data_IF_700800767871
#
_entry.id   IF_700800767871
#
_cell.length_a   1.000
_cell.length_b   1.000
_cell.length_c   1.000
_cell.angle_alpha   90.00
_cell.angle_beta   90.00
_cell.angle_gamma   90.00
#
_symmetry.space_group_name_H-M   'P 1'
#
loop_
_entity.id
_entity.type
_entity.pdbx_description
1 polymer ?
#
# COMPACT_ATOMS: atom_id res chain seq x y z
N UNK A 1 -40.93 5.75 1.27
CA UNK A 1 -39.67 6.30 2.10
C UNK A 1 -39.50 6.21 3.38
N UNK A 2 -38.70 5.59 3.32
CA UNK A 2 -38.54 4.68 5.08
C UNK A 2 -37.13 5.28 5.71
N UNK A 3 -37.77 6.12 6.63
CA UNK A 3 -37.18 7.02 7.34
C UNK A 3 -36.12 6.09 8.26
N UNK A 4 -34.79 6.72 7.91
CA UNK A 4 -33.85 6.66 9.01
C UNK A 4 -33.87 6.34 10.63
N UNK A 5 -33.80 5.36 11.07
CA UNK A 5 -34.04 5.35 12.63
C UNK A 5 -33.43 6.10 13.66
N UNK A 6 -33.67 6.75 14.33
CA UNK A 6 -32.70 7.48 15.20
C UNK A 6 -31.45 6.41 15.99
N UNK A 7 -31.34 5.11 16.20
CA UNK A 7 -30.67 3.99 16.54
C UNK A 7 -29.46 4.09 14.76
N UNK A 8 -29.80 4.09 13.63
CA UNK A 8 -29.03 3.94 12.88
C UNK A 8 -28.51 5.19 12.27
N UNK A 9 -29.23 6.85 12.80
CA UNK A 9 -28.43 7.70 12.43
C UNK A 9 -26.92 7.72 13.44
N UNK A 10 -27.18 7.50 15.25
CA UNK A 10 -26.37 7.13 16.17
C UNK A 10 -24.98 6.69 15.34
N UNK A 11 -25.20 5.06 14.90
CA UNK A 11 -24.51 4.00 14.38
C UNK A 11 -23.67 5.13 12.82
N UNK A 12 -24.30 5.90 12.06
CA UNK A 12 -23.60 6.17 10.86
C UNK A 12 -22.57 7.04 11.56
N UNK A 13 -23.07 8.04 12.44
CA UNK A 13 -22.20 9.38 13.06
C UNK A 13 -21.11 8.44 13.92
N UNK A 14 -21.48 7.93 14.64
CA UNK A 14 -20.12 7.10 14.86
C UNK A 14 -19.24 6.10 14.30
N UNK A 15 -19.59 5.60 13.30
CA UNK A 15 -18.69 5.29 11.88
C UNK A 15 -17.40 6.35 11.45
N UNK A 16 -18.71 7.59 10.76
CA UNK A 16 -18.02 8.66 10.42
C UNK A 16 -16.96 9.10 11.52
N UNK A 17 -17.02 9.28 12.64
CA UNK A 17 -16.05 9.66 13.51
C UNK A 17 -14.87 8.86 13.38
N UNK A 18 -15.04 7.60 13.46
CA UNK A 18 -14.14 6.95 13.73
C UNK A 18 -13.41 6.53 12.54
N UNK A 19 -13.80 6.82 11.11
CA UNK A 19 -13.23 6.87 9.95
C UNK A 19 -12.41 8.69 10.20
N UNK A 20 -12.85 9.63 10.27
CA UNK A 20 -11.92 10.91 10.52
C UNK A 20 -11.07 10.42 11.22
N UNK A 21 -11.16 9.84 12.47
CA UNK A 21 -9.71 9.81 13.56
C UNK A 21 -8.61 8.90 12.72
N UNK A 22 -8.71 7.82 12.26
CA UNK A 22 -8.18 6.88 10.88
C UNK A 22 -7.51 7.42 10.39
N UNK A 23 -8.11 8.52 9.31
CA UNK A 23 -8.18 9.69 8.15
C UNK A 23 -6.55 10.46 8.97
N UNK A 24 -7.27 11.39 9.83
CA UNK A 24 -6.35 11.97 10.75
C UNK A 24 -4.73 11.01 11.29
N UNK A 25 -5.34 10.38 12.16
CA UNK A 25 -3.93 9.26 12.30
C UNK A 25 -2.80 9.11 11.40
N UNK A 26 -3.41 8.44 10.16
CA UNK A 26 -2.61 8.42 8.77
C UNK A 26 -1.70 9.39 8.48
N UNK A 27 -2.59 10.82 8.47
CA UNK A 27 -1.97 12.05 8.05
C UNK A 27 -0.72 12.56 8.79
N UNK A 28 -0.78 12.10 10.03
CA UNK A 28 0.05 12.44 10.98
C UNK A 28 1.26 11.79 10.93
N UNK A 29 0.84 10.37 10.77
CA UNK A 29 2.45 9.54 10.70
C UNK A 29 2.99 9.82 9.64
N UNK A 30 1.76 9.87 8.41
CA UNK A 30 2.85 10.45 7.34
C UNK A 30 3.66 11.47 7.43
N UNK A 31 3.56 12.48 8.06
CA UNK A 31 3.99 13.65 8.44
C UNK A 31 5.42 13.64 8.99
N UNK A 32 5.11 12.59 10.56
CA UNK A 32 6.07 12.61 11.88
C UNK A 32 6.73 11.57 12.07
N UNK A 33 5.75 10.29 11.59
CA UNK A 33 6.07 8.70 12.34
C UNK A 33 5.47 8.82 13.80
N UNK A 34 5.07 7.97 14.22
CA UNK A 34 4.79 7.55 15.38
C UNK A 34 5.33 7.74 16.85
N UNK A 35 6.37 8.19 17.08
CA UNK A 35 7.03 9.20 18.25
C UNK A 35 6.42 10.63 18.30
N UNK A 36 5.85 11.30 16.69
CA UNK A 36 5.69 12.51 17.05
C UNK A 36 4.34 12.74 16.88
N UNK A 37 3.61 11.63 17.53
CA UNK A 37 1.79 11.97 17.24
C UNK A 37 1.21 11.78 18.59
N UNK A 38 0.39 12.48 18.93
CA UNK A 38 -0.04 12.82 20.12
C UNK A 38 -1.42 12.43 20.21
N UNK A 39 -2.08 12.30 21.13
CA UNK A 39 -3.83 11.75 21.13
C UNK A 39 -4.45 12.86 20.62
N UNK A 40 -3.94 14.50 21.41
CA UNK A 40 -4.81 15.41 20.93
C UNK A 40 -4.69 15.52 19.55
N UNK A 41 -3.47 15.79 19.22
CA UNK A 41 -3.14 15.94 17.79
C UNK A 41 -4.19 15.15 16.86
N UNK A 42 -4.23 13.79 16.89
CA UNK A 42 -5.49 13.24 16.16
C UNK A 42 -6.74 13.46 16.57
N UNK A 43 -7.43 13.66 17.77
CA UNK A 43 -8.16 14.21 17.77
C UNK A 43 -8.58 15.56 17.47
N UNK A 44 -7.80 16.57 17.63
CA UNK A 44 -8.00 17.89 17.28
C UNK A 44 -8.34 18.08 15.71
N UNK A 45 -7.12 17.12 14.60
CA UNK A 45 -7.36 17.02 13.18
C UNK A 45 -8.71 16.56 13.01
N UNK A 46 -9.31 15.42 13.20
CA UNK A 46 -10.64 14.90 13.41
C UNK A 46 -11.53 15.32 13.86
N UNK A 47 -11.61 16.58 14.70
CA UNK A 47 -12.83 17.43 15.01
C UNK A 47 -13.53 16.16 16.30
N UNK A 48 -12.82 15.77 16.77
CA UNK A 48 -13.58 14.78 17.66
C UNK A 48 -12.79 14.99 19.22
N UNK A 49 -13.62 14.45 20.04
CA UNK A 49 -13.69 14.58 21.53
C UNK A 49 -12.34 13.60 21.72
N UNK A 50 -11.74 13.71 22.46
CA UNK A 50 -10.34 13.12 23.01
C UNK A 50 -10.60 11.68 23.64
N UNK A 51 -12.40 11.32 24.05
CA UNK A 51 -12.47 9.93 24.62
C UNK A 51 -12.97 9.66 23.48
N UNK A 52 -12.48 9.96 22.27
CA UNK A 52 -13.44 8.99 20.71
C UNK A 52 -12.42 8.40 20.68
N UNK A 53 -11.25 8.28 20.90
CA UNK A 53 -10.08 7.51 20.47
C UNK A 53 -10.33 6.33 21.59
N UNK A 54 -10.62 6.24 22.86
CA UNK A 54 -10.70 5.23 23.48
C UNK A 54 -11.70 4.27 23.52
N UNK A 55 -12.75 5.60 23.11
CA UNK A 55 -14.34 4.52 22.83
C UNK A 55 -13.93 4.11 21.44
N UNK A 56 -13.31 3.98 20.40
CA UNK A 56 -13.36 3.66 19.06
C UNK A 56 -12.22 2.48 18.97
N UNK A 57 -10.89 2.29 19.71
CA UNK A 57 -9.99 1.83 19.33
C UNK A 57 -9.39 1.76 20.87
N UNK A 58 -9.87 1.28 22.39
CA UNK A 58 -8.94 1.37 22.96
C UNK A 58 -8.01 2.31 23.54
N UNK A 59 -6.79 2.55 22.34
CA UNK A 59 -5.75 3.20 22.71
C UNK A 59 -5.51 4.01 21.70
N UNK A 60 -4.78 4.91 21.98
CA UNK A 60 -3.63 5.52 20.56
C UNK A 60 -2.76 4.72 19.85
N UNK A 61 -2.21 3.80 20.13
CA UNK A 61 -1.26 2.73 19.47
C UNK A 61 -2.39 1.82 18.65
N UNK A 62 -3.98 1.10 18.69
CA UNK A 62 -4.49 0.71 18.35
C UNK A 62 -5.34 1.31 16.92
N UNK A 63 -5.06 3.17 17.17
CA UNK A 63 -5.88 3.91 16.13
C UNK A 63 -5.05 4.02 14.52
N UNK A 64 -3.58 4.16 15.47
CA UNK A 64 -2.34 4.33 14.61
C UNK A 64 -2.17 2.45 13.88
N UNK A 65 -2.48 1.62 14.56
CA UNK A 65 -2.46 0.26 13.88
C UNK A 65 -3.48 0.28 12.62
N UNK A 66 -4.57 0.22 13.16
CA UNK A 66 -5.60 0.81 12.36
C UNK A 66 -5.84 1.67 11.13
N UNK A 67 -4.52 2.74 10.70
CA UNK A 67 -4.61 3.47 10.29
C UNK A 67 -3.80 2.75 9.38
N UNK A 68 -2.78 2.59 9.58
CA UNK A 68 -1.67 1.72 8.56
C UNK A 68 -2.37 0.58 7.82
N UNK A 69 -3.14 -0.43 8.85
CA UNK A 69 -3.94 -1.61 8.23
C UNK A 69 -4.49 -0.82 7.38
N UNK A 70 -5.63 0.46 7.16
CA UNK A 70 -6.21 0.39 6.08
C UNK A 70 -5.50 1.35 5.16
N UNK A 71 -4.28 1.79 5.33
CA UNK A 71 -3.44 2.32 4.10
C UNK A 71 -2.44 1.25 3.26
N UNK A 72 -2.41 -0.11 3.98
CA UNK A 72 -2.07 -1.35 3.24
C UNK A 72 -3.23 -1.90 2.42
N UNK A 73 -4.76 -1.96 3.06
CA UNK A 73 -5.44 -2.36 2.54
C UNK A 73 -5.84 -1.61 0.93
N UNK A 74 -6.18 0.03 1.18
CA UNK A 74 -5.83 0.74 0.03
C UNK A 74 -5.06 0.03 -1.02
N UNK A 75 -3.64 0.18 -0.60
CA UNK A 75 -2.51 -0.55 -1.66
C UNK A 75 -2.84 -1.73 -2.21
N UNK A 76 -2.91 -2.58 -1.91
CA UNK A 76 -3.45 -4.10 -2.18
C UNK A 76 -4.45 -3.51 -3.13
N UNK A 77 -5.28 -3.18 -2.78
CA UNK A 77 -6.74 -3.18 -3.65
C UNK A 77 -6.11 -2.31 -4.82
N UNK A 78 -4.93 -1.34 -5.03
CA UNK A 78 -4.81 -0.71 -5.63
C UNK A 78 -4.31 -1.36 -6.70
N UNK A 79 -3.27 -2.41 -6.00
CA UNK A 79 -2.21 -2.95 -6.73
C UNK A 79 -3.12 -4.22 -7.26
N UNK A 80 -3.97 -4.83 -6.69
CA UNK A 80 -4.84 -6.30 -7.44
C UNK A 80 -5.38 -5.73 -8.66
N UNK A 81 -6.55 -4.75 -8.27
CA UNK A 81 -6.62 -4.25 -9.77
C UNK A 81 -6.11 -4.19 -10.33
N UNK A 82 -5.06 -3.40 -10.39
CA UNK A 82 -4.02 -3.05 -11.63
C UNK A 82 -3.30 -4.50 -12.36
N UNK A 83 -2.89 -5.56 -11.83
CA UNK A 83 -2.46 -7.21 -12.01
C UNK A 83 -3.36 -7.53 -12.75
N UNK A 84 -4.99 -7.85 -11.51
CA UNK A 84 -5.95 -8.86 -12.49
C UNK A 84 -6.17 -8.55 -13.35
N UNK A 85 -6.37 -7.10 -13.84
CA UNK A 85 -7.07 -6.47 -15.19
C UNK A 85 -5.50 -7.08 -16.44
N UNK A 86 -4.69 -7.48 -16.14
CA UNK A 86 -3.49 -7.81 -17.16
C UNK A 86 -4.22 -9.20 -18.03
N UNK A 87 -3.92 -9.47 -19.13
CA UNK A 87 -4.00 -10.56 -19.76
C UNK A 87 -3.02 -11.67 -19.66
N UNK A 88 -3.11 -12.83 -19.57
CA UNK A 88 -2.15 -14.05 -19.10
C UNK A 88 -0.74 -13.49 -20.17
N UNK A 89 -1.09 -13.40 -21.88
CA UNK A 89 -0.18 -12.78 -22.41
C UNK A 89 0.34 -11.44 -22.19
N UNK A 90 0.48 -10.80 -21.26
CA UNK A 90 0.78 -9.79 -21.04
C UNK A 90 2.36 -9.85 -21.34
N UNK A 91 3.55 -8.93 -21.52
CA UNK A 91 4.53 -9.00 -21.42
C UNK A 91 4.76 -8.54 -19.81
N UNK A 92 6.33 -8.89 -19.84
CA UNK A 92 6.54 -8.43 -18.48
C UNK A 92 7.21 -6.82 -18.24
N UNK A 93 6.88 -6.25 -19.00
CA UNK A 93 7.35 -4.90 -18.79
C UNK A 93 5.73 -4.02 -18.29
N UNK A 94 4.82 -4.97 -19.01
CA UNK A 94 3.35 -4.47 -18.48
C UNK A 94 2.94 -5.02 -17.31
N UNK A 95 3.48 -6.06 -16.95
CA UNK A 95 3.56 -6.53 -15.64
C UNK A 95 4.23 -6.05 -14.84
N UNK A 96 5.45 -5.75 -14.89
CA UNK A 96 5.98 -4.78 -13.97
C UNK A 96 5.41 -3.32 -13.84
N UNK A 97 4.62 -2.68 -15.00
CA UNK A 97 3.96 -1.09 -14.78
C UNK A 97 2.84 -1.78 -13.90
N UNK A 98 1.92 -2.59 -14.19
CA UNK A 98 0.64 -2.82 -13.30
C UNK A 98 1.12 -3.25 -12.02
N UNK A 99 2.23 -3.74 -11.36
CA UNK A 99 3.02 -4.56 -10.11
C UNK A 99 3.29 -3.36 -9.37
N UNK A 100 4.06 -2.46 -10.17
CA UNK A 100 4.04 -1.17 -9.45
C UNK A 100 3.52 0.21 -9.79
N UNK A 101 2.76 0.04 -10.35
CA UNK A 101 1.77 1.63 -10.54
C UNK A 101 1.00 2.32 -9.31
N UNK A 102 0.57 1.30 -8.17
CA UNK A 102 0.37 2.53 -6.87
C UNK A 102 1.78 3.16 -6.49
N UNK A 103 2.48 2.55 -6.67
CA UNK A 103 3.96 3.27 -5.81
C UNK A 103 4.17 4.25 -6.77
N UNK A 104 4.38 4.18 -7.99
CA UNK A 104 4.85 5.09 -8.74
C UNK A 104 3.59 6.55 -8.55
N UNK A 105 2.69 5.86 -8.94
CA UNK A 105 1.67 6.97 -8.90
C UNK A 105 1.97 8.10 -7.49
N UNK A 106 2.49 7.44 -6.35
CA UNK A 106 3.07 8.33 -5.26
C UNK A 106 4.11 8.61 -5.62
N UNK A 107 5.39 8.20 -5.70
CA UNK A 107 6.22 8.59 -6.36
C UNK A 107 6.33 9.74 -7.11
N UNK A 108 5.20 9.61 -7.98
CA UNK A 108 5.30 11.15 -9.20
C UNK A 108 4.56 12.16 -8.51
N UNK A 109 3.47 12.28 -7.57
CA UNK A 109 2.70 12.90 -6.66
C UNK A 109 3.82 13.20 -5.51
N UNK A 110 4.07 12.91 -4.90
CA UNK A 110 4.95 13.55 -3.89
C UNK A 110 3.74 13.92 -2.43
N UNK A 111 4.59 14.16 -2.24
CA UNK A 111 3.99 15.10 -1.14
C UNK A 111 2.73 13.98 0.59
N UNK A 112 1.99 14.32 0.88
CA UNK A 112 1.13 13.09 1.51
C UNK A 112 0.98 11.71 0.80
N UNK A 113 0.80 11.82 -0.32
CA UNK A 113 1.18 9.89 -1.29
C UNK A 113 1.83 9.10 -1.04
N UNK A 114 3.12 10.25 -0.86
CA UNK A 114 4.27 9.39 -1.11
C UNK A 114 4.82 9.41 0.68
N UNK A 115 4.38 10.18 1.23
CA UNK A 115 4.82 9.63 2.95
C UNK A 115 3.43 8.31 3.59
N UNK A 116 2.59 8.22 3.02
CA UNK A 116 1.65 7.33 3.11
C UNK A 116 1.77 6.12 2.67
N UNK A 117 2.50 6.28 0.90
CA UNK A 117 3.37 4.68 0.54
C UNK A 117 4.88 4.41 1.40
N UNK A 118 5.34 5.32 2.40
CA UNK A 118 6.47 5.22 2.80
C UNK A 118 5.97 4.16 4.58
N UNK A 119 4.78 4.12 4.70
CA UNK A 119 4.54 3.73 6.09
C UNK A 119 3.87 2.26 5.48
N UNK A 120 3.33 1.96 3.91
CA UNK A 120 3.05 0.87 3.29
C UNK A 120 4.66 0.17 3.26
N UNK A 121 5.50 0.82 2.60
CA UNK A 121 6.88 0.29 2.35
C UNK A 121 7.13 -0.02 3.36
N UNK A 122 7.10 0.80 4.76
CA UNK A 122 7.77 0.02 6.02
C UNK A 122 7.25 -1.01 6.52
N UNK A 123 5.56 -1.26 6.62
CA UNK A 123 5.16 -2.42 6.82
C UNK A 123 5.61 -3.45 5.62
N UNK A 124 5.93 -3.55 4.53
CA UNK A 124 6.35 -4.68 3.72
C UNK A 124 7.33 -4.83 4.13
N UNK A 125 8.50 -4.20 5.01
CA UNK A 125 10.38 -4.93 5.58
C UNK A 125 9.20 -5.60 6.69
N UNK A 126 9.00 -4.47 7.88
CA UNK A 126 8.71 -4.73 8.79
C UNK A 126 7.39 -5.08 9.31
N UNK A 127 6.46 -6.18 9.49
CA UNK A 127 5.16 -6.17 9.26
C UNK A 127 4.68 -5.81 11.19
N UNK A 128 3.66 -5.02 10.77
CA UNK A 128 3.28 -4.96 12.35
C UNK A 128 2.12 -5.80 12.43
N UNK A 129 2.06 -6.16 13.74
CA UNK A 129 1.23 -7.40 14.65
C UNK A 129 -0.08 -7.50 13.82
N UNK A 130 -0.85 -8.67 13.81
CA UNK A 130 -1.92 -8.74 12.93
C UNK A 130 -1.82 -8.92 11.58
N UNK A 131 -0.71 -8.89 10.57
CA UNK A 131 -0.44 -8.95 9.31
C UNK A 131 -1.08 -10.26 8.72
N UNK A 132 -0.93 -10.97 9.14
CA UNK A 132 -1.32 -12.28 9.37
C UNK A 132 -2.89 -12.10 8.43
N UNK A 133 -4.06 -11.63 8.90
CA UNK A 133 -4.67 -10.98 8.04
C UNK A 133 -5.13 -10.61 6.33
N UNK A 134 -4.23 -10.11 6.22
CA UNK A 134 -3.77 -9.53 4.95
C UNK A 134 -3.28 -10.52 3.63
N UNK A 135 -2.67 -12.00 5.13
CA UNK A 135 -1.84 -12.51 3.98
C UNK A 135 -2.60 -13.34 2.64
N UNK A 136 -3.93 -13.47 2.77
CA UNK A 136 -4.46 -14.09 1.93
C UNK A 136 -4.92 -13.10 0.51
N UNK A 137 -4.29 -11.58 0.87
CA UNK A 137 -5.16 -10.52 -0.55
C UNK A 137 -3.62 -10.52 -0.81
N UNK A 138 -2.44 -10.69 -0.14
CA UNK A 138 -0.73 -11.12 -0.90
C UNK A 138 -1.00 -12.51 -1.53
N UNK A 139 -1.72 -13.59 -1.00
CA UNK A 139 -1.41 -14.52 -2.43
C UNK A 139 -2.35 -14.30 -3.40
N UNK A 140 -3.22 -13.88 -3.57
CA UNK A 140 -4.00 -13.63 -4.88
C UNK A 140 -3.18 -12.47 -5.84
N UNK A 141 -3.12 -11.35 -5.14
CA UNK A 141 -1.97 -10.63 -6.22
C UNK A 141 -0.79 -11.55 -6.76
N UNK A 142 -0.11 -12.27 -5.73
CA UNK A 142 0.90 -13.27 -6.26
C UNK A 142 0.93 -14.47 -7.85
N UNK A 143 -0.63 -14.70 -7.14
CA UNK A 143 -1.22 -16.03 -8.13
C UNK A 143 -1.16 -15.09 -9.16
N UNK A 144 -2.12 -13.84 -9.33
CA UNK A 144 -2.28 -13.00 -11.01
C UNK A 144 -0.78 -12.79 -11.25
N UNK A 145 0.23 -12.47 -10.69
CA UNK A 145 1.70 -12.44 -10.85
C UNK A 145 2.31 -13.62 -11.93
N UNK A 146 2.37 -14.44 -10.77
CA UNK A 146 2.40 -15.96 -11.45
C UNK A 146 1.63 -16.53 -12.64
N UNK A 147 0.81 -16.03 -12.80
CA UNK A 147 -0.12 -16.47 -14.00
C UNK A 147 0.55 -15.91 -15.22
N UNK A 148 0.85 -14.29 -15.35
CA UNK A 148 1.69 -14.00 -16.08
C UNK A 148 3.11 -14.34 -16.20
N UNK A 149 3.68 -14.87 -15.57
CA UNK A 149 5.29 -15.05 -15.35
C UNK A 149 5.35 -16.43 -15.83
N UNK A 150 4.34 -17.54 -15.50
CA UNK A 150 4.12 -18.39 -15.85
C UNK A 150 4.35 -18.60 -18.00
N UNK A 151 3.60 -17.96 -18.48
CA UNK A 151 3.26 -17.62 -20.25
C UNK A 151 4.98 -17.08 -20.25
N UNK A 152 5.50 -16.21 -19.76
CA UNK A 152 6.61 -15.22 -20.20
C UNK A 152 8.15 -16.42 -20.11
N UNK A 153 7.85 -17.08 -18.82
CA UNK A 153 8.87 -18.03 -17.71
C UNK A 153 8.74 -19.18 -18.00
N UNK A 154 7.92 -20.36 -18.98
CA UNK A 154 7.64 -21.26 -18.49
C UNK A 154 8.33 -22.26 -18.36
N UNK A 155 9.29 -22.39 -18.21
CA UNK A 155 11.08 -23.02 -17.78
C UNK A 155 11.41 -22.79 -16.05
N UNK A 156 11.17 -21.80 -15.46
CA UNK A 156 11.04 -21.44 -14.61
C UNK A 156 9.78 -21.88 -13.29
N UNK A 157 10.71 -22.71 -11.99
CA UNK A 157 10.03 -23.29 -10.85
C UNK A 157 9.18 -22.16 -10.51
N UNK A 158 8.16 -22.70 -9.77
CA UNK A 158 6.89 -21.94 -8.99
C UNK A 158 7.67 -20.84 -7.69
N UNK A 159 8.97 -22.27 -7.57
CA UNK A 159 9.62 -21.51 -6.28
C UNK A 159 10.83 -20.11 -6.57
N UNK A 160 11.00 -20.11 -7.73
CA UNK A 160 11.88 -18.78 -8.44
C UNK A 160 11.10 -17.87 -8.75
N UNK A 161 9.85 -18.06 -9.19
CA UNK A 161 9.16 -17.68 -9.30
C UNK A 161 8.45 -16.31 -8.12
N UNK A 162 7.94 -17.16 -7.40
CA UNK A 162 7.49 -16.65 -6.23
C UNK A 162 8.89 -15.73 -5.37
N UNK A 163 10.38 -16.11 -5.37
CA UNK A 163 11.21 -15.45 -5.35
C UNK A 163 11.61 -14.73 -5.76
N UNK A 164 11.51 -14.08 -7.08
CA UNK A 164 11.52 -12.97 -8.55
C UNK A 164 10.38 -12.25 -7.73
N UNK A 165 9.37 -12.55 -7.24
CA UNK A 165 8.41 -11.49 -6.70
C UNK A 165 8.34 -10.88 -5.61
N UNK A 166 9.41 -11.41 -4.68
CA UNK A 166 9.14 -11.11 -3.47
C UNK A 166 10.59 -9.43 -3.78
N UNK A 167 11.55 -9.91 -4.78
CA UNK A 167 12.46 -9.12 -5.17
C UNK A 167 12.16 -7.93 -5.52
N UNK A 168 11.21 -8.15 -6.18
CA UNK A 168 10.19 -6.77 -7.23
C UNK A 168 9.65 -5.70 -6.04
N UNK A 169 9.13 -6.71 -5.22
CA UNK A 169 7.97 -5.95 -3.99
C UNK A 169 9.60 -5.40 -3.04
N UNK A 170 10.64 -6.28 -2.71
CA UNK A 170 11.49 -5.47 -1.79
C UNK A 170 12.14 -4.16 -2.24
N UNK A 171 12.40 -4.59 -3.90
CA UNK A 171 13.38 -3.04 -4.88
C UNK A 171 12.18 -2.13 -4.40
N UNK A 172 10.97 -1.92 -4.92
CA UNK A 172 9.74 -0.98 -5.02
C UNK A 172 9.92 -0.65 -3.26
N UNK A 173 9.92 -1.47 -2.43
CA UNK A 173 9.81 -0.76 -0.83
C UNK A 173 11.07 0.18 -0.61
N UNK A 174 12.22 -0.52 -0.98
CA UNK A 174 13.75 0.10 -1.03
C UNK A 174 13.78 1.55 -1.36
N UNK A 175 13.44 1.62 -2.75
CA UNK A 175 12.96 2.73 -3.75
C UNK A 175 12.27 3.69 -3.06
N UNK A 176 11.40 3.37 -2.37
CA UNK A 176 9.86 4.47 -1.33
C UNK A 176 10.85 4.68 -0.46
N UNK A 177 11.52 4.40 0.21
CA UNK A 177 12.33 4.57 1.74
C UNK A 177 13.48 5.17 1.93
N UNK A 178 14.46 4.50 0.68
CA UNK A 178 15.32 5.19 -0.09
C UNK A 178 15.92 6.36 -0.38
N UNK A 179 16.72 7.11 0.02
CA UNK A 179 17.23 8.98 -0.58
C UNK A 179 16.91 8.94 -2.27
N UNK A 180 17.17 7.58 -2.92
CA UNK A 180 16.68 7.92 -4.57
C UNK A 180 15.55 7.72 -5.13
N UNK A 181 14.64 7.19 -3.71
CA UNK A 181 12.99 8.23 -4.18
C UNK A 181 12.55 8.65 -3.96
N UNK A 182 13.81 10.19 -3.34
CA UNK A 182 13.71 11.72 -3.10
C UNK A 182 13.81 12.10 -4.76
N UNK A 183 14.74 11.78 -5.50
CA UNK A 183 14.82 12.05 -7.46
C UNK A 183 14.03 11.77 -7.76
N UNK A 184 13.34 10.94 -7.74
CA UNK A 184 11.93 10.69 -8.47
C UNK A 184 10.67 11.57 -7.71
N UNK A 185 11.12 12.33 -6.77
CA UNK A 185 9.26 13.08 -6.62
C UNK A 185 9.23 14.36 -7.84
N UNK A 186 7.99 14.53 -7.46
CA UNK A 186 7.24 15.87 -8.39
C UNK A 186 8.21 15.54 -10.29
N UNK A 187 8.43 14.49 -10.24
CA UNK A 187 8.66 14.02 -11.67
C UNK A 187 7.45 13.64 -12.58
N UNK A 188 6.86 13.53 -14.11
CA UNK A 188 6.07 13.52 -14.50
C UNK A 188 5.33 11.17 -14.21
N UNK A 189 4.80 11.08 -14.07
CA UNK A 189 4.35 9.53 -14.18
C UNK A 189 5.24 8.88 -15.19
N UNK A 190 4.81 9.15 -16.31
CA UNK A 190 5.25 8.94 -17.37
C UNK A 190 6.97 8.84 -17.21
N UNK A 191 7.50 9.82 -16.56
CA UNK A 191 9.15 10.13 -16.58
C UNK A 191 9.44 8.47 -15.35
N UNK A 192 8.77 8.58 -14.16
CA UNK A 192 9.01 7.99 -13.23
C UNK A 192 8.55 6.35 -13.66
N UNK A 193 7.76 5.88 -14.53
CA UNK A 193 7.76 4.33 -15.65
C UNK A 193 8.49 4.27 -16.20
N UNK A 194 8.84 5.29 -16.96
CA UNK A 194 10.45 5.15 -17.75
C UNK A 194 11.71 4.28 -17.53
N UNK A 195 11.71 5.01 -16.30
CA UNK A 195 12.89 4.66 -15.47
C UNK A 195 12.63 3.10 -14.27
N UNK A 196 11.64 3.57 -13.72
CA UNK A 196 11.71 1.82 -13.02
C UNK A 196 11.15 0.27 -14.01
N UNK A 197 10.36 0.68 -14.36
CA UNK A 197 9.95 -0.31 -15.54
C UNK A 197 10.31 -1.57 -16.08
N UNK A 198 11.13 -0.68 -16.60
CA UNK A 198 12.79 -1.84 -16.71
C UNK A 198 13.70 -2.50 -16.21
N UNK A 199 14.15 -2.00 -15.27
CA UNK A 199 14.40 -2.69 -13.98
C UNK A 199 13.96 -3.53 -13.35
N UNK A 200 12.58 -3.58 -13.10
CA UNK A 200 11.33 -4.43 -12.34
C UNK A 200 11.40 -5.53 -13.63
N UNK A 201 10.84 -5.39 -15.02
CA UNK A 201 10.99 -6.56 -15.65
C UNK A 201 12.26 -6.86 -16.05
N UNK A 202 13.45 -5.99 -15.64
CA UNK A 202 14.84 -7.21 -15.85
C UNK A 202 14.84 -7.97 -14.31
N UNK A 203 14.36 -7.81 -12.97
CA UNK A 203 14.21 -8.60 -12.31
C UNK A 203 13.47 -9.51 -12.18
N UNK A 204 12.18 -9.47 -12.87
CA UNK A 204 10.91 -10.91 -12.99
C UNK A 204 12.08 -11.80 -14.02
N UNK A 205 12.20 -11.08 -14.62
CA UNK A 205 13.01 -11.70 -15.90
C UNK A 205 13.80 -12.81 -15.56
N UNK A 206 15.17 -12.26 -14.41
CA UNK A 206 16.49 -12.83 -13.80
C UNK A 206 17.33 -12.89 -14.97
N UNK A 207 18.54 -13.30 -14.39
CA UNK A 207 19.62 -13.82 -15.19
C UNK A 207 18.70 -15.38 -16.42
N UNK A 208 19.31 -14.86 -17.82
CA UNK A 208 19.18 -16.33 -18.32
C UNK A 208 20.68 -17.04 -17.84
N UNK A 209 20.48 -18.10 -17.13
CA UNK A 209 21.53 -18.90 -16.58
C UNK A 209 21.99 -19.67 -18.41
N UNK A 210 23.04 -19.09 -19.25
CA UNK A 210 23.60 -19.77 -20.03
C UNK A 210 24.08 -21.31 -19.56
#
# INVERSE_FOLDING_TARGET
MEGTTAPDQRRAAGLETRTRLVDAALDLLAQRGEEGVTLREVTGAACANVSAVSYHFGSLQACFDEAIEHALESYLDAQQESVSALPSEANLDELAAAFARPMIRALAAGGRDLAVMRIVARAGIDPPQGWERLSGRFERIRADVRRVLKVNLPDVTSQELTFRIRCVAGLLNWLVLAPVGAELQNKPQKQVARLLVPLLAGTFRGSSSG
#
